data_IF_203286389267
#
_entry.id   IF_203286389267
#
_cell.length_a   1.000
_cell.length_b   1.000
_cell.length_c   1.000
_cell.angle_alpha   90.00
_cell.angle_beta   90.00
_cell.angle_gamma   90.00
#
_symmetry.space_group_name_H-M   'P 1'
#
loop_
_entity.id
_entity.type
_entity.pdbx_description
1 polymer ?
#
# COMPACT_ATOMS: atom_id res chain seq x y z
N UNK A 1 -19.91 1.32 -4.59
CA UNK A 1 -19.43 -0.30 -5.43
C UNK A 1 -18.66 -0.59 -3.89
N UNK A 2 -18.84 -2.05 -3.31
CA UNK A 2 -18.06 -2.39 -2.44
C UNK A 2 -16.83 -3.16 -3.34
N UNK A 3 -15.62 -2.44 -3.11
CA UNK A 3 -14.48 -3.37 -3.95
C UNK A 3 -14.18 -4.47 -2.29
N UNK A 4 -14.96 -5.59 -2.71
CA UNK A 4 -14.43 -6.87 -2.49
C UNK A 4 -13.33 -7.01 -3.48
N UNK A 5 -12.20 -7.30 -2.36
CA UNK A 5 -10.92 -8.40 -2.90
C UNK A 5 -11.63 -9.47 -2.81
N UNK A 6 -11.20 -10.32 -4.19
CA UNK A 6 -11.50 -11.94 -4.86
C UNK A 6 -9.89 -12.59 -4.11
N UNK A 7 -9.67 -13.67 -3.39
CA UNK A 7 -8.83 -14.15 -2.75
C UNK A 7 -8.96 -15.96 -3.51
N UNK A 8 -8.60 -16.02 -4.92
CA UNK A 8 -8.29 -17.03 -6.10
C UNK A 8 -7.77 -18.37 -5.12
N UNK A 9 -8.37 -19.30 -5.50
CA UNK A 9 -7.45 -20.81 -5.00
C UNK A 9 -6.01 -20.90 -5.05
N UNK A 10 -5.12 -20.77 -3.64
CA UNK A 10 -3.80 -20.48 -3.63
C UNK A 10 -3.07 -18.98 -3.89
N UNK A 11 -4.37 -17.95 -3.37
CA UNK A 11 -4.19 -16.77 -3.44
C UNK A 11 -3.65 -16.32 -1.82
N UNK A 12 -4.29 -17.07 -0.88
CA UNK A 12 -4.37 -16.57 0.41
C UNK A 12 -2.98 -16.08 1.00
N UNK A 13 -3.26 -15.32 2.27
CA UNK A 13 -1.83 -15.64 3.01
C UNK A 13 -1.34 -16.64 3.68
N UNK A 14 -2.02 -17.59 3.86
CA UNK A 14 -2.03 -19.09 4.44
C UNK A 14 -1.44 -20.11 3.78
N UNK A 15 -1.31 -19.72 2.16
CA UNK A 15 -0.40 -20.02 1.32
C UNK A 15 1.12 -19.49 1.30
N UNK A 16 0.95 -18.18 1.55
CA UNK A 16 2.62 -17.63 1.57
C UNK A 16 2.33 -18.30 2.94
N UNK A 17 2.51 -18.34 3.66
CA UNK A 17 3.14 -18.80 4.99
C UNK A 17 3.20 -20.65 5.10
N UNK A 18 2.93 -21.32 4.16
CA UNK A 18 2.92 -22.76 3.80
C UNK A 18 4.30 -22.67 2.76
N UNK A 19 5.08 -21.63 2.75
CA UNK A 19 6.23 -21.56 1.30
C UNK A 19 7.23 -21.20 2.28
N UNK A 20 7.39 -20.97 3.91
CA UNK A 20 8.42 -20.39 4.94
C UNK A 20 9.31 -21.87 4.77
N UNK A 21 10.50 -21.14 4.78
CA UNK A 21 11.96 -22.46 4.84
C UNK A 21 12.26 -23.46 3.48
N UNK A 22 10.85 -23.04 2.50
CA UNK A 22 11.22 -23.40 1.04
C UNK A 22 12.07 -22.84 0.17
N UNK A 23 12.73 -23.72 -0.53
CA UNK A 23 14.25 -23.18 -1.50
C UNK A 23 13.68 -22.30 -2.43
N UNK A 24 12.18 -22.26 -2.79
CA UNK A 24 11.24 -21.37 -3.90
C UNK A 24 10.45 -20.73 -3.03
N UNK A 25 10.46 -20.65 -2.03
CA UNK A 25 9.65 -19.26 -1.30
C UNK A 25 9.65 -18.15 -1.96
N UNK A 26 10.56 -16.70 -2.96
CA UNK A 26 10.36 -15.90 -3.25
C UNK A 26 9.57 -16.34 -4.93
N UNK A 27 9.82 -17.46 -5.62
CA UNK A 27 9.35 -17.53 -6.82
C UNK A 27 7.40 -18.03 -6.33
N UNK A 28 7.20 -18.56 -5.31
CA UNK A 28 6.22 -18.94 -4.80
C UNK A 28 5.65 -17.71 -4.62
N UNK A 29 6.01 -16.80 -3.44
CA UNK A 29 5.10 -15.65 -3.34
C UNK A 29 4.99 -14.68 -4.76
N UNK A 30 5.74 -14.65 -5.65
CA UNK A 30 5.76 -13.96 -6.87
C UNK A 30 3.78 -14.97 -7.32
N UNK A 31 4.08 -16.11 -7.28
CA UNK A 31 3.57 -16.86 -8.47
C UNK A 31 1.85 -16.27 -7.46
N UNK A 32 1.60 -16.14 -6.19
CA UNK A 32 0.44 -15.88 -5.03
C UNK A 32 0.06 -14.10 -5.32
N UNK A 33 0.78 -13.38 -5.26
CA UNK A 33 0.79 -11.86 -5.90
C UNK A 33 0.15 -11.95 -7.11
N UNK A 34 0.63 -12.80 -7.80
CA UNK A 34 0.40 -12.41 -9.01
C UNK A 34 -1.28 -13.36 -9.85
N UNK A 35 -1.36 -14.45 -8.91
CA UNK A 35 -2.88 -14.62 -9.06
C UNK A 35 -3.51 -13.35 -8.69
N UNK A 36 -3.74 -13.12 -6.96
CA UNK A 36 -4.29 -12.02 -7.10
C UNK A 36 -4.52 -11.38 -7.81
N UNK A 37 -3.21 -10.28 -7.91
CA UNK A 37 -3.27 -9.37 -9.25
C UNK A 37 -4.27 -9.56 -10.10
N UNK A 38 -3.76 -10.92 -10.82
CA UNK A 38 -5.05 -11.03 -11.93
C UNK A 38 -6.52 -11.62 -11.62
N UNK A 39 -6.66 -11.84 -10.68
CA UNK A 39 -8.31 -12.06 -10.29
C UNK A 39 -8.64 -10.51 -9.78
N UNK A 40 -8.47 -9.76 -9.47
CA UNK A 40 -9.01 -7.80 -8.83
C UNK A 40 -8.54 -6.90 -10.13
N UNK A 41 -7.78 -7.57 -11.21
CA UNK A 41 -7.50 -6.51 -12.33
C UNK A 41 -6.28 -5.42 -11.61
N UNK A 42 -5.51 -6.00 -10.85
CA UNK A 42 -4.33 -5.10 -10.40
C UNK A 42 -3.02 -5.96 -10.57
N UNK A 43 -2.69 -6.55 -11.74
CA UNK A 43 -1.56 -6.96 -12.76
C UNK A 43 -0.94 -6.02 -13.31
N UNK A 44 -0.02 -5.22 -12.89
CA UNK A 44 1.16 -4.64 -12.86
C UNK A 44 1.42 -3.45 -12.02
N UNK A 45 0.34 -3.76 -10.81
CA UNK A 45 -0.01 -2.74 -10.19
C UNK A 45 0.79 -3.53 -8.63
N UNK A 46 0.49 -4.23 -8.25
CA UNK A 46 0.62 -5.15 -6.89
C UNK A 46 1.42 -5.86 -6.90
N UNK A 47 2.11 -6.84 -8.52
CA UNK A 47 2.62 -7.69 -8.94
C UNK A 47 3.95 -7.23 -9.26
N UNK A 48 4.50 -5.85 -9.09
CA UNK A 48 5.46 -5.35 -9.53
C UNK A 48 6.83 -5.85 -8.83
N UNK A 49 6.51 -6.10 -7.45
CA UNK A 49 7.87 -6.98 -6.56
C UNK A 49 8.25 -8.10 -6.77
N UNK A 50 9.51 -8.06 -7.22
CA UNK A 50 10.19 -9.63 -7.62
C UNK A 50 11.16 -10.05 -6.08
N UNK A 51 10.40 -11.05 -5.51
CA UNK A 51 10.71 -11.51 -4.47
C UNK A 51 11.59 -12.63 -4.72
N UNK A 52 11.81 -13.05 -5.70
CA UNK A 52 13.17 -14.07 -6.62
C UNK A 52 13.97 -13.29 -6.99
N UNK A 53 14.18 -12.16 -6.43
CA UNK A 53 15.62 -10.60 -6.90
C UNK A 53 16.62 -11.40 -6.34
N UNK A 54 17.73 -11.39 -6.79
CA UNK A 54 19.02 -11.27 -6.28
C UNK A 54 19.76 -10.63 -5.52
N UNK A 55 19.06 -9.37 -5.52
CA UNK A 55 19.34 -8.33 -4.11
C UNK A 55 18.79 -8.67 -2.91
N UNK A 56 18.10 -9.83 -2.71
CA UNK A 56 17.25 -9.89 -1.75
C UNK A 56 18.58 -11.56 -1.08
N UNK A 57 19.68 -11.88 -1.85
CA UNK A 57 20.40 -12.68 -1.60
C UNK A 57 20.29 -14.08 -2.31
N UNK A 58 21.79 -14.53 -2.01
CA UNK A 58 21.62 -15.95 -2.72
C UNK A 58 20.89 -16.97 -1.45
N UNK A 59 20.32 -17.83 -2.87
CA UNK A 59 19.90 -19.19 -2.27
C UNK A 59 19.04 -19.35 -0.32
N UNK A 60 19.99 -19.31 0.75
CA UNK A 60 19.32 -20.11 1.78
C UNK A 60 19.43 -17.89 2.70
N UNK A 61 19.95 -17.66 2.22
CA UNK A 61 20.04 -15.86 2.46
C UNK A 61 18.75 -15.10 1.85
N UNK A 62 18.03 -15.36 1.12
CA UNK A 62 16.72 -15.36 0.40
C UNK A 62 15.97 -15.64 1.23
N UNK A 63 15.75 -17.40 1.33
CA UNK A 63 14.59 -17.71 2.00
C UNK A 63 14.54 -17.37 3.28
N UNK A 64 16.04 -17.11 4.38
CA UNK A 64 16.05 -17.00 5.41
C UNK A 64 14.95 -15.53 5.79
N UNK A 65 15.60 -14.29 5.08
CA UNK A 65 15.09 -13.20 4.69
C UNK A 65 13.23 -12.92 4.70
N UNK A 66 13.14 -14.39 3.12
CA UNK A 66 11.01 -13.69 3.67
C UNK A 66 10.75 -14.42 4.33
N UNK A 67 10.97 -15.83 4.84
CA UNK A 67 10.58 -16.47 6.33
C UNK A 67 10.29 -15.99 7.06
N UNK A 68 11.44 -14.90 7.45
CA UNK A 68 11.43 -13.90 8.79
C UNK A 68 10.59 -12.81 8.44
N UNK A 69 9.98 -12.15 7.23
CA UNK A 69 9.20 -11.14 6.79
C UNK A 69 7.76 -12.15 7.00
N UNK A 70 7.38 -12.98 6.42
CA UNK A 70 6.51 -13.97 6.63
C UNK A 70 5.86 -13.99 8.28
N UNK A 71 7.22 -14.24 9.20
CA UNK A 71 6.81 -14.16 10.32
C UNK A 71 6.26 -13.12 10.93
N UNK A 72 6.80 -11.91 10.72
CA UNK A 72 6.63 -10.57 11.36
C UNK A 72 5.37 -10.61 11.12
N UNK A 73 4.74 -10.50 9.76
CA UNK A 73 2.91 -10.63 9.09
C UNK A 73 2.15 -11.62 9.92
N UNK A 74 2.77 -12.52 10.36
CA UNK A 74 2.21 -13.64 11.42
C UNK A 74 2.02 -13.02 12.93
N UNK A 75 2.28 -11.95 13.20
CA UNK A 75 2.67 -11.82 14.59
C UNK A 75 0.71 -11.01 14.74
N UNK A 76 -0.20 -11.50 15.71
CA UNK A 76 -1.51 -11.11 16.12
C UNK A 76 -1.12 -9.29 16.16
N UNK A 77 -0.22 -8.93 16.61
CA UNK A 77 -0.13 -6.98 16.39
C UNK A 77 -0.11 -6.51 15.06
N UNK A 78 -0.24 -7.39 14.02
CA UNK A 78 -0.24 -7.29 12.41
C UNK A 78 -1.56 -7.71 12.24
N UNK A 79 -2.07 -8.43 12.89
CA UNK A 79 -3.79 -9.04 12.07
C UNK A 79 -4.63 -7.40 12.23
N UNK A 80 -4.56 -7.28 10.72
CA UNK A 80 -5.49 -5.88 10.24
C UNK A 80 -6.84 -6.19 9.69
N UNK A 81 -7.19 -7.20 10.41
CA UNK A 81 -8.75 -8.14 9.90
C UNK A 81 -9.91 -6.75 10.74
N UNK A 82 -9.53 -5.89 11.20
CA UNK A 82 -10.00 -5.58 12.37
C UNK A 82 -9.86 -3.91 11.84
N UNK A 83 -9.13 -3.29 10.74
CA UNK A 83 -8.41 -2.25 11.01
C UNK A 83 -9.27 -0.92 11.27
N UNK A 84 -10.23 -1.20 11.12
CA UNK A 84 -11.42 0.06 11.14
C UNK A 84 -12.19 0.07 11.97
N UNK A 85 -11.90 -0.77 13.76
CA UNK A 85 -12.31 -0.86 14.31
C UNK A 85 -12.10 -0.06 15.24
N UNK A 86 -13.14 1.75 15.45
CA UNK A 86 -12.32 2.84 16.12
C UNK A 86 -12.65 4.16 15.06
N UNK A 87 -12.42 3.87 13.67
CA UNK A 87 -12.55 4.91 12.85
C UNK A 87 -10.66 5.47 12.59
N UNK A 88 -9.86 4.45 13.18
CA UNK A 88 -8.87 4.57 12.72
C UNK A 88 -8.17 3.95 11.67
N UNK A 89 -7.39 4.75 10.46
CA UNK A 89 -6.74 4.17 9.52
C UNK A 89 -5.39 3.75 10.20
N UNK A 90 -5.05 2.47 10.36
CA UNK A 90 -3.80 1.93 11.22
C UNK A 90 -3.22 1.03 10.00
N UNK A 91 -3.55 0.82 9.12
CA UNK A 91 -3.03 0.56 7.97
C UNK A 91 -2.37 1.30 6.95
N UNK A 92 -2.90 2.89 7.01
CA UNK A 92 -2.58 4.16 6.34
C UNK A 92 -1.64 4.59 7.56
N UNK A 93 -1.43 4.47 9.00
CA UNK A 93 -0.56 5.22 9.47
C UNK A 93 0.89 4.49 9.62
N UNK A 94 0.31 2.86 9.41
CA UNK A 94 2.31 2.17 9.82
C UNK A 94 2.36 1.89 8.27
N UNK A 95 2.18 2.51 6.91
CA UNK A 95 2.89 2.53 5.80
C UNK A 95 3.31 4.34 5.61
N UNK A 96 2.58 5.01 6.31
CA UNK A 96 3.16 6.56 6.70
C UNK A 96 4.36 6.47 7.39
N UNK A 97 4.66 5.84 8.55
CA UNK A 97 6.12 5.36 9.53
C UNK A 97 7.09 4.71 8.74
N UNK A 98 6.46 3.84 8.53
CA UNK A 98 7.86 3.06 7.00
C UNK A 98 7.88 3.78 6.22
N UNK A 99 7.33 4.59 5.40
CA UNK A 99 8.03 5.43 4.62
C UNK A 99 8.96 6.36 4.99
N UNK A 100 8.11 7.23 6.26
CA UNK A 100 9.20 8.12 6.96
C UNK A 100 10.82 7.50 7.24
N UNK A 101 10.43 6.04 7.91
CA UNK A 101 11.93 5.73 8.03
C UNK A 101 12.86 4.76 7.37
N UNK A 102 12.23 4.22 5.76
CA UNK A 102 12.93 4.45 4.53
C UNK A 102 13.54 5.82 4.05
N UNK A 103 12.56 6.76 4.04
CA UNK A 103 13.28 8.30 3.66
C UNK A 103 14.68 8.51 4.54
N UNK A 104 14.58 8.21 6.19
CA UNK A 104 15.64 8.52 6.87
C UNK A 104 16.77 7.25 6.84
N UNK A 105 16.72 6.15 6.12
CA UNK A 105 17.57 5.37 5.77
C UNK A 105 18.44 5.45 5.15
N UNK A 106 17.49 5.51 3.59
CA UNK A 106 17.84 6.01 2.47
C UNK A 106 18.77 7.54 2.37
N UNK A 107 19.15 8.19 3.21
CA UNK A 107 19.49 9.53 2.68
C UNK A 107 18.98 10.24 1.78
N UNK A 108 18.05 9.91 1.15
CA UNK A 108 17.34 10.76 0.05
C UNK A 108 16.51 11.71 0.58
N UNK A 109 16.30 13.44 -0.37
CA UNK A 109 15.39 14.08 0.22
C UNK A 109 14.38 13.41 0.92
N UNK A 110 13.76 13.77 2.27
CA UNK A 110 12.38 13.72 2.67
C UNK A 110 11.03 14.10 2.12
N UNK A 111 11.14 14.80 0.94
CA UNK A 111 9.75 15.57 0.27
C UNK A 111 9.61 14.74 -0.90
N UNK A 112 10.31 13.28 -1.31
CA UNK A 112 10.25 12.99 -2.57
C UNK A 112 8.92 11.90 -2.17
N UNK A 113 8.98 11.22 -1.04
CA UNK A 113 8.13 10.24 -0.71
C UNK A 113 6.91 10.23 0.63
N UNK A 114 6.91 11.28 0.86
CA UNK A 114 5.53 11.81 1.63
C UNK A 114 5.34 13.04 2.52
N UNK A 115 4.49 13.55 2.40
CA UNK A 115 3.93 14.65 2.74
C UNK A 115 2.69 13.56 3.92
N UNK A 116 3.30 14.72 5.05
CA UNK A 116 2.50 14.37 6.86
C UNK A 116 1.02 14.69 6.87
N UNK A 117 0.67 13.76 7.35
CA UNK A 117 -1.10 14.18 7.40
C UNK A 117 -1.51 15.34 8.12
N UNK A 118 -0.41 15.50 8.76
CA UNK A 118 -0.93 17.15 9.05
C UNK A 118 -0.94 18.33 8.55
N UNK A 119 -0.34 17.97 7.39
CA UNK A 119 -0.09 18.86 5.96
C UNK A 119 -0.98 18.53 5.26
N UNK A 120 -1.39 17.63 4.94
CA UNK A 120 -2.49 17.00 4.33
C UNK A 120 -3.67 17.77 4.74
N UNK A 121 -3.76 17.50 5.88
CA UNK A 121 -5.12 18.17 6.89
C UNK A 121 -5.20 19.19 6.50
N UNK A 122 -4.24 20.36 6.36
CA UNK A 122 -4.05 21.50 6.29
C UNK A 122 -4.32 21.92 4.72
N UNK A 123 -3.67 21.33 4.00
CA UNK A 123 -3.88 21.70 2.55
C UNK A 123 -5.41 21.51 1.75
N UNK A 124 -6.19 20.19 2.94
CA UNK A 124 -7.29 20.22 2.52
C UNK A 124 -8.33 21.13 2.93
N UNK A 125 -8.06 21.68 4.03
CA UNK A 125 -8.67 22.64 4.70
C UNK A 125 -8.73 23.98 4.00
N UNK A 126 -7.38 24.31 3.15
CA UNK A 126 -6.93 25.64 2.30
C UNK A 126 -7.70 25.51 1.16
N UNK A 127 -8.13 24.35 0.47
CA UNK A 127 -8.55 24.11 -0.82
C UNK A 127 -10.20 24.41 -0.38
N UNK A 128 -10.59 24.11 1.20
CA UNK A 128 -11.89 24.53 1.17
C UNK A 128 -13.25 23.18 0.64
N UNK A 129 -12.45 21.97 0.79
CA UNK A 129 -12.89 20.68 0.62
C UNK A 129 -14.45 20.34 1.44
N UNK A 130 -14.03 20.92 2.93
CA UNK A 130 -15.21 20.56 4.02
C UNK A 130 -16.38 21.60 2.94
N UNK A 131 -16.01 22.33 2.08
CA UNK A 131 -17.68 23.15 1.57
C UNK A 131 -17.78 22.17 0.20
N UNK A 132 -17.39 21.31 -0.01
CA UNK A 132 -17.86 20.41 -0.84
C UNK A 132 -19.52 20.10 -1.00
N UNK A 133 -20.16 20.23 -1.63
CA UNK A 133 -21.72 19.99 -1.37
C UNK A 133 -22.37 19.26 -3.05
N UNK A 134 -21.34 19.16 -3.90
CA UNK A 134 -21.94 18.08 -5.09
C UNK A 134 -20.90 16.93 -4.97
N UNK A 135 -21.28 15.81 -5.43
CA UNK A 135 -20.63 14.43 -5.73
C UNK A 135 -19.83 14.60 -7.37
N UNK A 136 -20.53 15.62 -7.97
CA UNK A 136 -19.38 15.81 -9.33
C UNK A 136 -18.28 16.62 -9.29
N UNK A 137 -18.28 17.50 -8.34
CA UNK A 137 -16.75 17.84 -7.74
C UNK A 137 -15.80 17.01 -7.78
N UNK A 138 -14.81 17.26 -8.16
CA UNK A 138 -13.40 16.67 -8.57
C UNK A 138 -12.49 17.25 -7.70
N UNK A 139 -11.43 16.72 -7.17
CA UNK A 139 -9.86 16.95 -6.50
C UNK A 139 -8.72 16.27 -7.64
N UNK A 140 -8.05 16.80 -7.89
CA UNK A 140 -6.84 16.68 -8.60
C UNK A 140 -5.21 16.75 -8.00
N UNK A 141 -4.10 15.88 -8.19
CA UNK A 141 -3.20 15.89 -7.47
C UNK A 141 -2.49 15.21 -8.84
N UNK A 142 -1.64 16.45 -9.35
CA UNK A 142 -0.35 15.98 -10.32
C UNK A 142 0.69 15.18 -10.15
N UNK A 143 0.86 15.18 -8.86
CA UNK A 143 2.03 14.60 -8.18
C UNK A 143 1.47 13.83 -6.96
N UNK A 144 0.69 12.75 -7.03
CA UNK A 144 0.13 12.25 -5.91
C UNK A 144 0.87 11.53 -4.68
N UNK A 145 2.35 10.85 -5.64
CA UNK A 145 3.00 9.88 -4.61
C UNK A 145 2.11 8.53 -4.48
N UNK A 146 1.87 8.13 -3.24
CA UNK A 146 1.01 7.28 -2.86
C UNK A 146 -0.55 7.46 -2.75
N UNK A 147 -1.09 8.72 -3.07
CA UNK A 147 -2.27 9.30 -3.04
C UNK A 147 -2.90 9.46 -1.62
N UNK A 148 -2.15 9.56 -0.99
CA UNK A 148 -2.28 9.84 0.67
C UNK A 148 -3.10 11.48 1.05
N UNK A 149 -2.41 12.10 0.47
CA UNK A 149 -3.05 13.50 0.64
C UNK A 149 -4.59 13.24 -0.30
N UNK A 150 -4.73 13.23 -1.33
CA UNK A 150 -6.09 12.72 -2.25
C UNK A 150 -7.08 12.20 -1.22
N UNK A 151 -6.70 11.00 -0.27
CA UNK A 151 -7.38 10.03 0.42
C UNK A 151 -7.67 11.18 1.51
N UNK A 152 -6.92 11.88 2.26
CA UNK A 152 -7.25 12.75 3.47
C UNK A 152 -7.94 14.25 2.73
N UNK A 153 -7.58 14.10 1.70
CA UNK A 153 -9.17 15.21 1.31
C UNK A 153 -10.25 14.58 0.65
N UNK A 154 -10.52 13.67 0.63
CA UNK A 154 -11.77 12.74 0.71
C UNK A 154 -12.26 12.52 1.25
N UNK A 155 -11.50 12.54 2.61
CA UNK A 155 -12.27 12.18 3.83
C UNK A 155 -12.46 13.14 4.54
N UNK A 156 -12.24 14.11 4.22
CA UNK A 156 -12.72 16.21 4.91
C UNK A 156 -13.60 16.24 4.30
N UNK A 157 -14.27 15.33 3.18
CA UNK A 157 -15.54 16.30 2.29
C UNK A 157 -16.67 15.43 3.07
N UNK A 158 -17.43 17.11 3.07
CA UNK A 158 -19.04 16.24 3.68
C UNK A 158 -19.60 14.81 2.73
N UNK A 159 -19.44 15.18 1.52
CA UNK A 159 -20.37 14.65 0.43
C UNK A 159 -18.86 13.63 -0.47
N UNK A 160 -19.36 12.03 -0.91
CA UNK A 160 -18.10 11.52 -1.93
C UNK A 160 -18.44 12.29 -2.77
N UNK A 161 -17.01 12.48 -3.56
CA UNK A 161 -16.30 12.95 -4.41
C UNK A 161 -15.58 12.00 -5.06
N UNK A 162 -15.31 13.00 -6.73
CA UNK A 162 -14.14 11.85 -6.96
C UNK A 162 -12.78 12.50 -7.19
N UNK A 163 -11.73 11.85 -6.91
CA UNK A 163 -10.69 11.97 -6.95
C UNK A 163 -9.56 11.44 -8.10
N UNK A 164 -8.86 12.27 -8.17
CA UNK A 164 -7.63 12.02 -9.31
C UNK A 164 -6.54 12.39 -9.26
N UNK A 165 -5.55 11.48 -9.54
CA UNK A 165 -3.72 11.17 -9.35
C UNK A 165 -3.09 11.49 -10.53
N UNK A 166 -1.49 11.75 -10.15
CA UNK A 166 -0.82 11.47 -11.57
C UNK A 166 0.65 11.08 -10.96
N UNK A 167 1.02 10.35 -11.13
CA UNK A 167 2.27 10.02 -10.41
C UNK A 167 3.49 9.57 -11.34
N UNK A 168 5.02 9.98 -11.68
CA UNK A 168 5.67 9.56 -12.57
C UNK A 168 6.25 8.38 -12.51
N UNK A 169 6.50 7.86 -10.73
CA UNK A 169 7.54 6.34 -10.90
C UNK A 169 5.93 5.34 -10.93
N UNK A 170 6.29 4.59 -11.37
CA UNK A 170 5.17 3.05 -11.66
C UNK A 170 5.13 2.46 -10.57
N UNK A 171 6.51 2.63 -9.73
CA UNK A 171 6.36 1.45 -8.23
C UNK A 171 5.34 2.61 -7.49
N UNK A 172 5.39 4.12 -7.34
CA UNK A 172 5.23 5.17 -6.77
C UNK A 172 3.41 4.96 -7.07
N UNK A 173 3.19 5.21 -8.02
CA UNK A 173 1.73 5.48 -8.71
C UNK A 173 1.07 3.99 -8.94
N UNK A 174 1.30 2.53 -8.58
CA UNK A 174 0.93 1.11 -8.16
C UNK A 174 0.51 1.43 -6.23
N UNK A 175 1.02 2.45 -5.70
CA UNK A 175 0.38 2.61 -4.18
C UNK A 175 -0.85 3.31 -4.42
N UNK A 176 -0.69 4.33 -5.32
CA UNK A 176 -2.32 5.35 -5.13
C UNK A 176 -3.57 4.88 -5.90
#
# INVERSE_FOLDING_TARGET
DNWDIEVPEGGSFDDVIALKYKKNIGEGINIIIGKLAEANDLKGIIDIADFNSEELGTDKEAVDKLSGLVEIFQKPELDFTNNRAGGDDILGDAYEFLMRKFAQDSGKSKGQFYTPGEVSRIMAKVIGIDKATDPSMTVYDPACGSGSLLIRAADEAPCEISIYGQEKDNSTAGLA
#
